data_IF_102906508611
#
_entry.id   IF_102906508611
#
_cell.length_a   1.000
_cell.length_b   1.000
_cell.length_c   1.000
_cell.angle_alpha   90.00
_cell.angle_beta   90.00
_cell.angle_gamma   90.00
#
_symmetry.space_group_name_H-M   'P 1'
#
loop_
_entity.id
_entity.type
_entity.pdbx_description
1 polymer ?
2 non-polymer ?
3 non-polymer ?
4 non-polymer ?
5 water ?
#
# COMPACT_ATOMS: atom_id res chain seq x y z
N UNK A 1 15.43 13.11 -1.18
CA UNK A 1 16.12 11.90 -1.75
C UNK A 1 15.25 11.44 -2.91
N UNK A 2 15.78 10.52 -3.71
CA UNK A 2 15.06 10.14 -4.91
C UNK A 2 14.07 9.05 -4.62
N UNK A 3 14.22 8.37 -3.48
CA UNK A 3 13.29 7.26 -3.14
C UNK A 3 12.87 7.36 -1.71
N UNK A 4 11.83 6.62 -1.38
CA UNK A 4 11.33 6.49 -0.05
C UNK A 4 10.93 5.05 0.15
N UNK A 5 10.70 4.69 1.40
CA UNK A 5 10.34 3.30 1.76
C UNK A 5 8.91 3.27 2.21
N UNK A 6 8.10 2.50 1.49
CA UNK A 6 6.67 2.42 1.78
C UNK A 6 6.43 1.18 2.62
N UNK A 7 5.55 1.32 3.61
CA UNK A 7 5.16 0.22 4.47
C UNK A 7 3.64 0.28 4.71
N UNK A 8 2.92 -0.69 4.17
CA UNK A 8 1.50 -0.70 4.24
C UNK A 8 1.06 -2.00 4.93
N UNK A 9 0.32 -1.88 6.03
CA UNK A 9 -0.11 -3.03 6.84
C UNK A 9 -1.63 -3.08 6.76
N UNK A 10 -2.11 -4.07 6.01
CA UNK A 10 -3.53 -4.30 5.84
C UNK A 10 -4.00 -5.22 6.94
N UNK A 11 -5.17 -4.94 7.50
CA UNK A 11 -5.65 -5.73 8.64
C UNK A 11 -7.15 -5.98 8.68
N UNK A 12 -7.44 -7.16 9.23
CA UNK A 12 -8.81 -7.62 9.53
C UNK A 12 -8.85 -7.77 11.06
N UNK A 13 -9.82 -7.16 11.71
CA UNK A 13 -9.91 -7.20 13.17
C UNK A 13 -10.98 -8.16 13.61
N UNK A 14 -10.95 -8.51 14.90
CA UNK A 14 -12.06 -9.21 15.58
C UNK A 14 -13.38 -8.44 15.38
N UNK A 15 -14.51 -9.14 15.35
CA UNK A 15 -15.82 -8.47 15.17
C UNK A 15 -16.26 -7.66 16.41
N UNK A 16 -15.62 -7.90 17.56
CA UNK A 16 -15.88 -7.14 18.78
C UNK A 16 -15.42 -5.70 18.91
N UNK A 17 -14.60 -5.18 17.99
CA UNK A 17 -14.05 -3.83 18.18
C UNK A 17 -15.13 -2.71 18.08
N UNK A 18 -14.90 -1.61 18.78
CA UNK A 18 -15.82 -0.48 18.85
C UNK A 18 -15.15 0.80 18.42
N UNK A 19 -15.92 1.88 18.34
CA UNK A 19 -15.41 3.22 18.01
C UNK A 19 -14.26 3.60 18.92
N UNK A 20 -14.34 3.17 20.17
CA UNK A 20 -13.27 3.39 21.14
C UNK A 20 -11.94 2.83 20.67
N UNK A 21 -11.97 1.66 20.05
CA UNK A 21 -10.73 1.04 19.56
C UNK A 21 -10.05 2.00 18.59
N UNK A 22 -10.83 2.50 17.65
CA UNK A 22 -10.29 3.41 16.65
C UNK A 22 -9.87 4.74 17.24
N UNK A 23 -10.59 5.24 18.24
CA UNK A 23 -10.15 6.44 18.95
C UNK A 23 -8.75 6.28 19.54
N UNK A 24 -8.50 5.12 20.17
CA UNK A 24 -7.18 4.86 20.76
C UNK A 24 -6.11 4.69 19.70
N UNK A 25 -6.40 3.97 18.62
CA UNK A 25 -5.44 3.86 17.49
C UNK A 25 -5.03 5.24 16.98
N UNK A 26 -6.00 6.13 16.80
CA UNK A 26 -5.73 7.44 16.26
C UNK A 26 -4.83 8.23 17.19
N UNK A 27 -4.93 7.97 18.50
CA UNK A 27 -4.05 8.63 19.45
C UNK A 27 -2.62 8.17 19.29
N UNK A 28 -2.41 6.88 19.03
CA UNK A 28 -1.07 6.38 18.73
C UNK A 28 -0.58 6.96 17.40
N UNK A 29 -1.46 6.99 16.40
CA UNK A 29 -1.08 7.59 15.08
C UNK A 29 -0.55 8.99 15.25
N UNK A 30 -1.29 9.80 16.01
CA UNK A 30 -0.85 11.14 16.34
C UNK A 30 0.56 11.21 16.96
N UNK A 31 0.90 10.32 17.86
CA UNK A 31 2.23 10.36 18.46
C UNK A 31 3.35 10.12 17.44
N UNK A 32 3.01 9.48 16.32
CA UNK A 32 4.01 8.79 15.54
C UNK A 32 4.98 9.72 14.84
N UNK A 33 4.48 10.75 14.18
CA UNK A 33 5.37 11.61 13.41
C UNK A 33 6.17 12.48 14.40
N UNK A 34 5.51 12.91 15.47
CA UNK A 34 6.19 13.57 16.61
C UNK A 34 7.36 12.77 17.08
N UNK A 35 7.13 11.48 17.36
CA UNK A 35 8.13 10.66 18.03
C UNK A 35 9.08 9.86 17.16
N UNK A 36 8.73 9.52 15.93
CA UNK A 36 9.64 8.71 15.14
C UNK A 36 10.37 9.57 14.12
N UNK A 37 11.63 9.25 13.87
CA UNK A 37 12.39 10.00 12.90
C UNK A 37 12.21 9.47 11.48
N UNK A 38 12.43 10.35 10.51
CA UNK A 38 12.39 9.97 9.09
C UNK A 38 11.05 9.46 8.57
N UNK A 39 9.96 9.89 9.20
CA UNK A 39 8.62 9.47 8.81
C UNK A 39 8.02 10.53 7.92
N UNK A 40 7.62 10.15 6.71
CA UNK A 40 7.08 11.10 5.71
C UNK A 40 5.57 11.09 5.70
N UNK A 41 5.00 9.95 6.02
CA UNK A 41 3.55 9.78 6.00
C UNK A 41 3.20 8.76 7.03
N UNK A 42 2.11 8.96 7.77
CA UNK A 42 1.64 7.89 8.68
C UNK A 42 0.15 8.05 8.92
N UNK A 43 -0.64 7.03 8.58
CA UNK A 43 -2.09 7.15 8.56
C UNK A 43 -2.70 5.83 8.85
N UNK A 44 -3.86 5.84 9.50
CA UNK A 44 -4.61 4.64 9.69
C UNK A 44 -6.03 4.91 9.21
N UNK A 45 -6.56 4.05 8.36
CA UNK A 45 -7.93 4.30 7.88
C UNK A 45 -8.55 3.11 7.24
N UNK A 46 -9.77 3.31 6.81
CA UNK A 46 -10.56 2.30 6.15
C UNK A 46 -10.08 2.06 4.75
N UNK A 47 -10.07 0.78 4.38
CA UNK A 47 -9.89 0.32 2.99
C UNK A 47 -11.16 0.49 2.16
N UNK A 48 -11.10 1.27 1.09
CA UNK A 48 -12.31 1.48 0.29
C UNK A 48 -12.24 0.70 -1.04
N UNK A 49 -11.21 -0.11 -1.25
CA UNK A 49 -11.12 -0.92 -2.46
C UNK A 49 -12.17 -2.00 -2.42
N UNK A 50 -12.64 -2.37 -3.62
CA UNK A 50 -13.59 -3.47 -3.78
C UNK A 50 -12.97 -4.82 -3.43
N UNK A 51 -11.75 -5.01 -3.90
CA UNK A 51 -11.05 -6.30 -3.73
C UNK A 51 -10.15 -6.29 -2.49
N UNK A 52 -10.73 -5.82 -1.41
CA UNK A 52 -10.12 -5.80 -0.10
C UNK A 52 -9.95 -7.15 0.57
N UNK A 53 -10.74 -8.14 0.19
CA UNK A 53 -10.51 -9.50 0.71
C UNK A 53 -10.74 -9.60 2.22
N UNK A 54 -11.59 -8.74 2.77
CA UNK A 54 -11.82 -8.80 4.20
C UNK A 54 -10.90 -7.92 5.02
N UNK A 55 -9.87 -7.35 4.40
CA UNK A 55 -9.01 -6.44 5.11
C UNK A 55 -9.59 -5.06 5.06
N UNK A 56 -10.20 -4.68 6.17
CA UNK A 56 -11.06 -3.51 6.26
C UNK A 56 -10.34 -2.20 6.54
N UNK A 57 -9.11 -2.26 7.02
CA UNK A 57 -8.36 -1.06 7.45
C UNK A 57 -6.93 -1.26 7.10
N UNK A 58 -6.17 -0.17 7.01
CA UNK A 58 -4.71 -0.28 6.85
C UNK A 58 -3.99 0.85 7.52
N UNK A 59 -2.82 0.57 8.04
CA UNK A 59 -1.82 1.56 8.30
C UNK A 59 -0.99 1.75 7.03
N UNK A 60 -0.85 3.00 6.62
CA UNK A 60 -0.06 3.32 5.47
C UNK A 60 1.04 4.25 5.96
N UNK A 61 2.25 3.98 5.54
CA UNK A 61 3.36 4.77 6.00
C UNK A 61 4.47 4.85 4.96
N UNK A 62 5.18 5.97 4.98
CA UNK A 62 6.35 6.18 4.15
C UNK A 62 7.46 6.77 5.00
N UNK A 63 8.67 6.23 4.83
CA UNK A 63 9.86 6.65 5.54
C UNK A 63 10.91 7.13 4.58
N UNK A 64 11.85 7.90 5.07
CA UNK A 64 12.89 8.38 4.16
C UNK A 64 13.64 7.18 3.54
N UNK A 65 13.76 6.14 4.33
CA UNK A 65 14.49 4.97 3.83
C UNK A 65 14.23 3.77 4.76
N UNK A 66 14.69 2.60 4.38
CA UNK A 66 14.44 1.35 5.12
C UNK A 66 15.02 1.39 6.53
N UNK A 67 16.05 2.20 6.72
CA UNK A 67 16.71 2.30 8.01
C UNK A 67 15.80 3.07 8.99
N UNK A 68 15.10 4.08 8.49
CA UNK A 68 14.14 4.79 9.33
C UNK A 68 13.02 3.83 9.74
N UNK A 69 12.63 2.95 8.84
CA UNK A 69 11.56 1.99 9.16
C UNK A 69 12.06 0.98 10.17
N UNK A 70 13.32 0.54 10.01
CA UNK A 70 14.00 -0.26 11.03
C UNK A 70 13.92 0.43 12.42
N UNK A 71 14.29 1.70 12.51
CA UNK A 71 14.22 2.39 13.81
C UNK A 71 12.80 2.54 14.39
N UNK A 72 11.80 2.57 13.52
CA UNK A 72 10.40 2.74 13.89
C UNK A 72 9.93 1.57 14.76
N UNK A 73 10.55 0.40 14.57
CA UNK A 73 10.36 -0.78 15.42
C UNK A 73 10.43 -0.59 16.92
N UNK A 74 11.28 0.32 17.40
CA UNK A 74 11.37 0.62 18.80
C UNK A 74 10.83 2.01 19.09
N UNK A 75 10.21 2.63 18.10
CA UNK A 75 9.52 3.87 18.37
C UNK A 75 8.44 3.58 19.43
N UNK A 76 8.46 4.31 20.56
CA UNK A 76 7.54 3.92 21.61
C UNK A 76 6.06 4.02 21.24
N UNK A 77 5.65 5.04 20.50
CA UNK A 77 4.27 5.11 19.96
C UNK A 77 3.89 3.83 19.19
N UNK A 78 4.86 3.28 18.45
CA UNK A 78 4.64 2.05 17.66
C UNK A 78 4.68 0.74 18.49
N UNK A 79 5.65 0.61 19.36
CA UNK A 79 5.67 -0.56 20.26
C UNK A 79 4.29 -0.65 21.02
N UNK A 80 3.83 0.51 21.43
CA UNK A 80 2.64 0.65 22.23
C UNK A 80 1.47 0.30 21.36
N UNK A 81 1.42 0.88 20.15
CA UNK A 81 0.26 0.63 19.26
C UNK A 81 0.15 -0.83 18.92
N UNK A 82 1.30 -1.48 18.69
CA UNK A 82 1.38 -2.88 18.27
C UNK A 82 0.80 -3.76 19.37
N UNK A 83 1.19 -3.46 20.60
CA UNK A 83 0.74 -4.16 21.79
C UNK A 83 -0.75 -3.96 21.98
N UNK A 84 -1.25 -2.75 21.67
CA UNK A 84 -2.66 -2.44 21.83
C UNK A 84 -3.50 -3.15 20.79
N UNK A 85 -3.08 -3.08 19.53
CA UNK A 85 -3.91 -3.62 18.45
C UNK A 85 -3.81 -5.12 18.32
N UNK A 86 -2.65 -5.68 18.69
CA UNK A 86 -2.33 -7.07 18.51
C UNK A 86 -3.40 -8.08 18.86
N UNK A 87 -3.91 -8.07 20.11
CA UNK A 87 -5.00 -9.00 20.50
C UNK A 87 -6.31 -8.90 19.73
N UNK A 88 -6.52 -7.80 18.99
CA UNK A 88 -7.76 -7.56 18.26
C UNK A 88 -7.62 -7.84 16.76
N UNK A 89 -6.40 -8.04 16.28
CA UNK A 89 -6.13 -8.34 14.88
C UNK A 89 -6.29 -9.83 14.58
N UNK A 90 -7.11 -10.14 13.58
CA UNK A 90 -7.27 -11.50 13.12
C UNK A 90 -6.23 -11.90 12.11
N UNK A 91 -6.13 -11.14 11.02
CA UNK A 91 -5.11 -11.35 9.98
C UNK A 91 -4.48 -10.06 9.53
N UNK A 92 -3.20 -10.10 9.11
CA UNK A 92 -2.58 -8.95 8.43
C UNK A 92 -1.86 -9.40 7.15
N UNK A 93 -1.67 -8.46 6.24
CA UNK A 93 -0.77 -8.68 5.13
C UNK A 93 0.00 -7.40 4.90
N UNK A 94 1.30 -7.53 4.64
CA UNK A 94 2.15 -6.38 4.59
C UNK A 94 2.85 -6.19 3.25
N UNK A 95 2.89 -4.95 2.79
CA UNK A 95 3.76 -4.56 1.67
C UNK A 95 4.76 -3.54 2.16
N UNK A 96 6.03 -3.88 1.91
CA UNK A 96 7.22 -3.06 2.12
C UNK A 96 7.97 -3.02 0.81
N UNK A 97 8.42 -1.83 0.46
CA UNK A 97 9.35 -1.69 -0.64
C UNK A 97 9.79 -0.25 -0.90
N UNK A 98 10.94 -0.15 -1.53
CA UNK A 98 11.46 1.13 -1.98
C UNK A 98 10.75 1.57 -3.23
N UNK A 99 10.25 2.80 -3.19
CA UNK A 99 9.49 3.43 -4.29
C UNK A 99 10.07 4.86 -4.56
N UNK A 100 9.81 5.43 -5.74
CA UNK A 100 10.18 6.83 -5.95
C UNK A 100 9.51 7.79 -4.98
N UNK A 101 10.20 8.85 -4.62
CA UNK A 101 9.68 9.87 -3.76
C UNK A 101 8.64 10.67 -4.52
N UNK A 102 7.74 11.26 -3.75
CA UNK A 102 6.59 12.09 -4.16
C UNK A 102 5.33 11.22 -4.28
N UNK B 1 -3.24 19.39 -2.87
CA UNK B 1 -4.26 19.20 -1.78
C UNK B 1 -3.66 18.64 -0.49
N UNK B 2 -4.47 18.62 0.56
CA UNK B 2 -4.03 18.12 1.85
C UNK B 2 -3.90 16.58 1.88
N UNK B 3 -4.61 15.91 0.96
CA UNK B 3 -4.69 14.48 0.96
C UNK B 3 -4.45 14.00 -0.46
N UNK B 4 -4.12 12.72 -0.57
CA UNK B 4 -3.97 12.10 -1.86
C UNK B 4 -4.66 10.75 -1.74
N UNK B 5 -4.99 10.13 -2.88
CA UNK B 5 -5.58 8.81 -2.87
C UNK B 5 -4.49 7.77 -3.11
N UNK B 6 -4.30 6.87 -2.15
CA UNK B 6 -3.36 5.75 -2.25
C UNK B 6 -4.02 4.48 -2.72
N UNK B 7 -3.33 3.72 -3.59
CA UNK B 7 -3.91 2.57 -4.29
C UNK B 7 -2.77 1.59 -4.32
N UNK B 8 -2.92 0.50 -3.57
CA UNK B 8 -1.90 -0.53 -3.52
C UNK B 8 -2.50 -1.88 -3.88
N UNK B 9 -1.92 -2.50 -4.88
CA UNK B 9 -2.34 -3.83 -5.37
C UNK B 9 -1.21 -4.78 -5.16
N UNK B 10 -1.44 -5.69 -4.24
CA UNK B 10 -0.56 -6.78 -3.93
C UNK B 10 -0.90 -8.02 -4.74
N UNK B 11 0.12 -8.71 -5.24
CA UNK B 11 -0.12 -9.80 -6.17
C UNK B 11 0.83 -10.97 -6.00
N UNK B 12 0.30 -12.16 -6.23
CA UNK B 12 1.11 -13.35 -6.42
C UNK B 12 0.85 -13.81 -7.86
N UNK B 13 1.91 -14.16 -8.59
CA UNK B 13 1.80 -14.58 -9.98
C UNK B 13 1.86 -16.11 -10.07
N UNK B 14 1.34 -16.62 -11.19
CA UNK B 14 1.37 -18.04 -11.58
C UNK B 14 2.78 -18.58 -11.68
N UNK B 15 2.95 -19.88 -11.44
CA UNK B 15 4.29 -20.48 -11.45
C UNK B 15 4.89 -20.45 -12.86
N UNK B 16 4.06 -20.52 -13.88
CA UNK B 16 4.57 -20.63 -15.23
C UNK B 16 4.86 -19.36 -16.02
N UNK B 17 4.89 -18.21 -15.37
CA UNK B 17 5.21 -16.96 -16.10
C UNK B 17 6.52 -17.09 -16.89
N UNK B 18 6.57 -16.48 -18.07
CA UNK B 18 7.73 -16.59 -18.96
C UNK B 18 8.91 -15.76 -18.49
N UNK B 19 10.08 -16.07 -19.03
CA UNK B 19 11.32 -15.38 -18.68
C UNK B 19 11.24 -13.85 -18.81
N UNK B 20 10.69 -13.29 -19.84
CA UNK B 20 10.66 -11.78 -19.83
C UNK B 20 9.40 -11.15 -19.27
N UNK B 21 8.56 -11.91 -18.58
CA UNK B 21 7.31 -11.36 -18.04
C UNK B 21 7.42 -9.99 -17.37
N UNK B 22 8.38 -9.83 -16.46
CA UNK B 22 8.45 -8.59 -15.71
C UNK B 22 8.92 -7.39 -16.56
N UNK B 23 9.69 -7.66 -17.61
CA UNK B 23 10.05 -6.61 -18.52
C UNK B 23 8.87 -6.13 -19.33
N UNK B 24 8.00 -7.05 -19.76
CA UNK B 24 6.74 -6.66 -20.44
C UNK B 24 5.81 -5.88 -19.52
N UNK B 25 5.72 -6.30 -18.26
CA UNK B 25 4.99 -5.53 -17.25
C UNK B 25 5.46 -4.08 -17.20
N UNK B 26 6.76 -3.94 -17.13
CA UNK B 26 7.40 -2.64 -17.05
C UNK B 26 7.12 -1.83 -18.31
N UNK B 27 7.05 -2.50 -19.45
CA UNK B 27 6.70 -1.82 -20.69
C UNK B 27 5.29 -1.26 -20.67
N UNK B 28 4.31 -2.09 -20.29
CA UNK B 28 2.94 -1.58 -20.14
C UNK B 28 2.88 -0.44 -19.11
N UNK B 29 3.60 -0.61 -18.01
CA UNK B 29 3.55 0.40 -16.97
C UNK B 29 4.13 1.70 -17.48
N UNK B 30 5.25 1.62 -18.19
CA UNK B 30 5.85 2.83 -18.77
C UNK B 30 4.89 3.55 -19.75
N UNK B 31 4.27 2.80 -20.65
CA UNK B 31 3.30 3.38 -21.60
C UNK B 31 2.15 4.05 -20.85
N UNK B 32 1.69 3.41 -19.79
CA UNK B 32 0.62 3.91 -18.95
C UNK B 32 1.04 5.24 -18.25
N UNK B 33 2.25 5.31 -17.73
CA UNK B 33 2.72 6.56 -17.12
C UNK B 33 2.84 7.69 -18.13
N UNK B 34 3.08 7.35 -19.40
CA UNK B 34 3.08 8.34 -20.46
C UNK B 34 1.71 8.84 -20.84
N UNK B 35 0.70 8.01 -20.70
CA UNK B 35 -0.60 8.28 -21.27
C UNK B 35 -1.62 8.70 -20.24
N UNK B 36 -1.48 8.26 -18.98
CA UNK B 36 -2.58 8.46 -18.02
C UNK B 36 -2.23 9.57 -17.05
N UNK B 37 -3.24 10.32 -16.65
CA UNK B 37 -3.05 11.58 -15.93
C UNK B 37 -3.34 11.48 -14.45
N UNK B 38 -2.79 12.44 -13.72
CA UNK B 38 -3.11 12.61 -12.31
C UNK B 38 -2.39 11.66 -11.39
N UNK B 39 -1.32 11.03 -11.88
CA UNK B 39 -0.50 10.14 -11.08
C UNK B 39 0.55 10.96 -10.30
N UNK B 40 0.59 10.74 -9.00
CA UNK B 40 1.64 11.30 -8.17
C UNK B 40 2.77 10.31 -7.97
N UNK B 41 2.44 9.02 -8.00
CA UNK B 41 3.43 7.92 -7.81
C UNK B 41 2.84 6.74 -8.53
N UNK B 42 3.71 5.92 -9.12
CA UNK B 42 3.31 4.63 -9.67
C UNK B 42 4.54 3.74 -9.69
N UNK B 43 4.51 2.63 -8.98
CA UNK B 43 5.69 1.77 -8.99
C UNK B 43 5.22 0.33 -8.97
N UNK B 44 5.87 -0.51 -9.76
CA UNK B 44 5.70 -1.91 -9.67
C UNK B 44 7.02 -2.48 -9.16
N UNK B 45 6.97 -3.21 -8.07
CA UNK B 45 8.16 -3.82 -7.50
C UNK B 45 7.90 -5.00 -6.58
N UNK B 46 8.99 -5.61 -6.14
CA UNK B 46 8.99 -6.73 -5.24
C UNK B 46 8.58 -6.35 -3.85
N UNK B 47 7.81 -7.21 -3.21
CA UNK B 47 7.44 -7.00 -1.81
C UNK B 47 8.52 -7.58 -0.93
N UNK B 48 9.11 -6.76 -0.07
CA UNK B 48 10.24 -7.18 0.77
C UNK B 48 9.79 -7.46 2.22
N UNK B 49 8.49 -7.35 2.53
CA UNK B 49 7.99 -7.65 3.89
C UNK B 49 8.04 -9.14 4.24
N UNK B 50 8.33 -9.41 5.50
CA UNK B 50 8.33 -10.76 5.98
C UNK B 50 6.89 -11.25 6.02
N UNK B 51 5.91 -10.36 6.31
CA UNK B 51 4.51 -10.75 6.43
C UNK B 51 3.71 -10.59 5.15
N UNK B 52 4.31 -11.02 4.06
CA UNK B 52 3.84 -10.74 2.70
C UNK B 52 2.71 -11.66 2.39
N UNK B 53 2.61 -12.75 3.15
CA UNK B 53 1.57 -13.77 2.93
C UNK B 53 1.69 -14.36 1.52
N UNK B 54 2.90 -14.35 0.97
CA UNK B 54 3.07 -14.88 -0.42
C UNK B 54 2.71 -13.93 -1.56
N UNK B 55 2.38 -12.69 -1.24
CA UNK B 55 2.16 -11.69 -2.25
C UNK B 55 3.52 -11.10 -2.54
N UNK B 56 4.13 -11.56 -3.62
CA UNK B 56 5.54 -11.31 -3.90
C UNK B 56 5.83 -9.93 -4.50
N UNK B 57 4.82 -9.26 -5.07
CA UNK B 57 5.04 -8.00 -5.78
C UNK B 57 3.86 -7.13 -5.52
N UNK B 58 4.03 -5.83 -5.69
CA UNK B 58 2.87 -4.88 -5.63
C UNK B 58 3.01 -3.76 -6.59
N UNK B 59 1.85 -3.24 -7.04
CA UNK B 59 1.81 -1.89 -7.58
C UNK B 59 1.37 -0.94 -6.50
N UNK B 60 2.11 0.16 -6.35
CA UNK B 60 1.79 1.19 -5.38
C UNK B 60 1.67 2.48 -6.15
N UNK B 61 0.67 3.27 -5.85
CA UNK B 61 0.33 4.41 -6.68
C UNK B 61 -0.43 5.39 -5.82
N UNK B 62 -0.35 6.66 -6.20
CA UNK B 62 -1.02 7.72 -5.51
C UNK B 62 -1.48 8.70 -6.59
N UNK B 63 -2.70 9.16 -6.41
CA UNK B 63 -3.33 10.09 -7.27
C UNK B 63 -3.68 11.34 -6.52
N UNK B 64 -3.92 12.41 -7.25
CA UNK B 64 -4.29 13.66 -6.63
C UNK B 64 -5.57 13.53 -5.77
N UNK B 65 -6.53 12.74 -6.24
CA UNK B 65 -7.77 12.53 -5.49
C UNK B 65 -8.52 11.36 -6.08
N UNK B 66 -9.67 11.01 -5.51
CA UNK B 66 -10.47 9.85 -6.01
C UNK B 66 -10.91 9.96 -7.48
N UNK B 67 -11.26 11.15 -7.92
CA UNK B 67 -11.63 11.38 -9.33
C UNK B 67 -10.50 11.01 -10.29
N UNK B 68 -9.26 11.28 -9.90
CA UNK B 68 -8.13 10.95 -10.73
C UNK B 68 -7.91 9.47 -10.78
N UNK B 69 -8.05 8.78 -9.65
CA UNK B 69 -8.05 7.32 -9.66
C UNK B 69 -9.17 6.76 -10.52
N UNK B 70 -10.36 7.34 -10.41
CA UNK B 70 -11.49 6.95 -11.29
C UNK B 70 -11.17 7.08 -12.80
N UNK B 71 -10.47 8.13 -13.19
CA UNK B 71 -10.12 8.34 -14.60
C UNK B 71 -9.04 7.34 -15.03
N UNK B 72 -8.10 7.05 -14.15
CA UNK B 72 -7.08 5.99 -14.37
C UNK B 72 -7.69 4.59 -14.62
N UNK B 73 -8.67 4.20 -13.81
CA UNK B 73 -9.30 2.91 -14.03
C UNK B 73 -9.75 2.71 -15.48
N UNK B 74 -10.14 3.79 -16.15
CA UNK B 74 -10.66 3.71 -17.50
C UNK B 74 -9.67 4.22 -18.55
N UNK B 75 -8.46 4.51 -18.15
CA UNK B 75 -7.43 4.90 -19.07
C UNK B 75 -7.04 3.71 -19.97
N UNK B 76 -7.13 3.87 -21.31
CA UNK B 76 -6.89 2.69 -22.14
C UNK B 76 -5.57 2.04 -21.86
N UNK B 77 -4.52 2.81 -21.64
CA UNK B 77 -3.25 2.14 -21.35
C UNK B 77 -3.24 1.38 -20.02
N UNK B 78 -4.02 1.82 -19.06
CA UNK B 78 -4.16 1.06 -17.80
C UNK B 78 -4.97 -0.24 -18.07
N UNK B 79 -6.02 -0.13 -18.85
CA UNK B 79 -6.90 -1.27 -19.16
C UNK B 79 -6.07 -2.37 -19.87
N UNK B 80 -5.19 -1.93 -20.79
CA UNK B 80 -4.29 -2.82 -21.53
C UNK B 80 -3.35 -3.51 -20.57
N UNK B 81 -2.79 -2.75 -19.65
CA UNK B 81 -1.88 -3.34 -18.67
C UNK B 81 -2.58 -4.47 -17.91
N UNK B 82 -3.84 -4.26 -17.49
CA UNK B 82 -4.65 -5.29 -16.80
C UNK B 82 -4.96 -6.49 -17.66
N UNK B 83 -5.23 -6.25 -18.94
CA UNK B 83 -5.47 -7.35 -19.86
C UNK B 83 -4.27 -8.25 -19.98
N UNK B 84 -3.07 -7.68 -19.92
CA UNK B 84 -1.84 -8.51 -20.00
C UNK B 84 -1.58 -9.27 -18.71
N UNK B 85 -1.65 -8.55 -17.58
CA UNK B 85 -1.26 -9.13 -16.29
C UNK B 85 -2.29 -10.08 -15.72
N UNK B 86 -3.56 -9.78 -15.92
CA UNK B 86 -4.67 -10.56 -15.33
C UNK B 86 -4.46 -12.06 -15.36
N UNK B 87 -4.29 -12.62 -16.55
CA UNK B 87 -4.10 -14.08 -16.61
C UNK B 87 -2.89 -14.68 -15.96
N UNK B 88 -1.94 -13.88 -15.53
CA UNK B 88 -0.76 -14.36 -14.86
C UNK B 88 -0.91 -14.18 -13.35
N UNK B 89 -1.96 -13.53 -12.91
CA UNK B 89 -2.14 -13.28 -11.48
C UNK B 89 -2.91 -14.38 -10.83
N UNK B 90 -2.30 -14.97 -9.82
CA UNK B 90 -2.87 -16.06 -9.08
C UNK B 90 -3.74 -15.58 -7.92
N UNK B 91 -3.23 -14.58 -7.21
CA UNK B 91 -3.93 -14.00 -6.06
C UNK B 91 -3.66 -12.49 -6.05
N UNK B 92 -4.67 -11.72 -5.66
CA UNK B 92 -4.61 -10.29 -5.52
C UNK B 92 -5.43 -9.74 -4.31
N UNK B 93 -4.90 -8.71 -3.67
CA UNK B 93 -5.61 -7.98 -2.65
C UNK B 93 -5.27 -6.50 -2.80
N UNK B 94 -6.25 -5.64 -2.53
CA UNK B 94 -6.11 -4.21 -2.83
C UNK B 94 -6.43 -3.35 -1.61
N UNK B 95 -5.61 -2.31 -1.41
CA UNK B 95 -5.90 -1.25 -0.46
C UNK B 95 -6.05 0.07 -1.21
N UNK B 96 -7.21 0.70 -1.10
CA UNK B 96 -7.42 2.08 -1.50
C UNK B 96 -7.80 2.91 -0.29
N UNK B 97 -7.33 4.17 -0.26
CA UNK B 97 -7.69 5.08 0.81
C UNK B 97 -7.18 6.46 0.57
N UNK B 98 -7.87 7.45 1.08
CA UNK B 98 -7.37 8.82 1.12
C UNK B 98 -6.41 8.97 2.31
N UNK B 99 -5.25 9.56 2.09
CA UNK B 99 -4.25 9.68 3.15
C UNK B 99 -3.63 11.06 3.02
N UNK B 100 -2.94 11.53 4.06
CA UNK B 100 -2.29 12.83 3.97
C UNK B 100 -1.32 12.91 2.82
N UNK B 101 -1.35 14.02 2.11
CA UNK B 101 -0.35 14.24 1.06
C UNK B 101 1.04 14.31 1.71
N UNK B 102 2.06 13.96 0.93
CA UNK B 102 3.47 13.95 1.35
C UNK B 102 4.15 15.19 0.76
X LIG C 1 8.24 -6.14 7.50
X LIG C 1 7.49 -4.92 7.58
X LIG C 1 7.53 -7.08 8.43
X LIG C 1 6.43 -7.64 7.77
X LIG D 1 3.22 -2.22 11.71
X LIG D 1 3.71 -0.93 11.40
X LIG D 1 4.33 -3.20 12.06
X LIG D 1 3.80 -4.21 12.94
X LIG E 1 3.95 -15.03 -19.15
X LIG F 1 12.86 2.88 -7.80
X LIG F 1 13.01 4.09 -8.10
X LIG F 1 12.48 2.64 -6.63
X LIG F 1 13.13 1.78 -8.80
#
# INVERSE_FOLDING_TARGET
GMTMFLHVVMMEFDDGIDAGFFRTVDEYVARMKRECDGLLLYHFGENVAARSQGYTHATSSAFVDAAAHDAYQVCPAHVAMKAFMGPRIKRVVVYDGEVPAIG
GMTMFLHVVMMEFDDGIDAGFFRTVDEYVARMKRECDGLLLYHFGENVAARSQGYTHATSSAFVDAAAHDAYQVCPAHVAMKAFMGPRIKRVVVYDGEVPAIG
EDO C1 O1 C2 O2
EDO C1 O1 C2 O2
CL CL
ACT C O OXT CH3
#
